data_IF_721632698832
#
_entry.id   IF_721632698832
#
_cell.length_a   1.000
_cell.length_b   1.000
_cell.length_c   1.000
_cell.angle_alpha   90.00
_cell.angle_beta   90.00
_cell.angle_gamma   90.00
#
_symmetry.space_group_name_H-M   'P 1'
#
loop_
_entity.id
_entity.type
_entity.pdbx_description
1 polymer ?
#
# COMPACT_ATOMS: atom_id res chain seq x y z
N UNK A 1 -16.22 41.40 20.65
CA UNK A 1 -15.29 40.69 19.44
C UNK A 1 -16.79 40.84 18.13
N UNK A 2 -16.65 41.09 17.02
CA UNK A 2 -17.29 41.22 15.95
C UNK A 2 -17.54 39.80 15.60
N UNK A 3 -19.26 39.37 15.82
CA UNK A 3 -19.48 37.86 15.25
C UNK A 3 -18.64 37.77 13.87
N UNK A 4 -18.45 36.58 13.55
CA UNK A 4 -17.54 36.32 12.15
C UNK A 4 -18.92 36.01 11.61
N UNK A 5 -19.33 37.25 10.81
CA UNK A 5 -20.84 37.13 9.92
C UNK A 5 -20.54 36.18 8.26
N UNK A 6 -20.20 34.96 8.25
CA UNK A 6 -20.50 34.15 7.64
C UNK A 6 -20.92 32.84 7.51
N UNK A 7 -21.66 31.83 7.85
CA UNK A 7 -21.48 30.59 7.56
C UNK A 7 -20.61 29.94 6.67
N UNK A 8 -20.27 31.01 5.27
CA UNK A 8 -19.47 30.10 4.17
C UNK A 8 -17.78 30.26 4.93
N UNK A 9 -17.75 31.34 5.59
CA UNK A 9 -16.03 32.16 6.37
C UNK A 9 -16.22 30.87 7.43
N UNK A 10 -17.08 30.38 8.07
CA UNK A 10 -16.63 29.29 9.22
C UNK A 10 -16.48 27.68 8.53
N UNK A 11 -17.32 27.58 7.07
CA UNK A 11 -17.43 26.20 6.44
C UNK A 11 -15.76 26.66 5.58
N UNK A 12 -15.51 27.42 5.27
CA UNK A 12 -14.24 27.52 4.22
C UNK A 12 -13.16 27.51 5.53
N UNK A 13 -13.77 28.19 6.87
CA UNK A 13 -11.94 27.89 7.76
C UNK A 13 -11.73 26.10 8.10
N UNK A 14 -12.91 25.87 8.63
CA UNK A 14 -12.97 24.25 8.57
C UNK A 14 -12.60 23.30 7.36
N UNK A 15 -13.21 24.15 5.88
CA UNK A 15 -12.31 22.74 4.90
C UNK A 15 -10.93 22.91 5.17
N UNK A 16 -10.39 24.50 5.54
CA UNK A 16 -8.84 24.76 5.13
C UNK A 16 -7.87 23.82 6.47
N UNK A 17 -8.68 23.81 7.53
CA UNK A 17 -8.38 22.87 8.48
C UNK A 17 -7.65 21.49 8.00
N UNK A 18 -9.23 20.94 7.88
CA UNK A 18 -9.65 19.44 7.29
C UNK A 18 -8.62 19.65 6.34
N UNK A 19 -8.06 20.14 5.44
CA UNK A 19 -7.30 19.92 4.05
C UNK A 19 -5.80 19.96 4.82
N UNK A 20 -5.69 20.57 5.79
CA UNK A 20 -4.12 20.81 6.23
C UNK A 20 -4.13 19.38 7.34
N UNK A 21 -4.91 18.79 7.99
CA UNK A 21 -4.98 17.90 8.34
C UNK A 21 -4.66 16.43 7.76
N UNK A 22 -5.29 16.66 6.39
CA UNK A 22 -5.98 15.42 5.64
C UNK A 22 -4.38 15.36 5.13
N UNK A 23 -4.04 16.13 4.29
CA UNK A 23 -2.69 16.19 3.71
C UNK A 23 -1.74 16.08 4.45
N UNK A 24 -1.35 16.19 5.84
CA UNK A 24 -0.76 15.42 6.83
C UNK A 24 -0.61 14.33 7.04
N UNK A 25 -1.94 13.83 7.38
CA UNK A 25 -1.83 12.38 7.42
C UNK A 25 -1.29 11.72 5.91
N UNK A 26 -2.26 11.94 5.28
CA UNK A 26 -1.75 10.97 3.36
C UNK A 26 -0.64 11.62 3.58
N UNK A 27 0.48 12.73 3.65
CA UNK A 27 1.99 12.15 3.71
C UNK A 27 2.48 11.31 4.75
N UNK A 28 2.20 11.27 5.66
CA UNK A 28 2.61 9.86 6.36
C UNK A 28 2.49 8.51 6.18
N UNK A 29 1.35 8.52 5.44
CA UNK A 29 0.45 7.06 4.43
C UNK A 29 1.51 6.73 3.62
N UNK A 30 1.83 8.18 2.84
CA UNK A 30 2.35 7.82 1.46
C UNK A 30 3.90 7.58 1.37
N UNK A 31 4.17 8.47 2.35
CA UNK A 31 5.72 8.34 2.70
C UNK A 31 6.32 6.96 3.72
N UNK A 32 5.56 6.47 4.78
CA UNK A 32 5.83 5.78 5.85
C UNK A 32 4.96 4.17 5.62
N UNK A 33 3.99 4.11 5.05
CA UNK A 33 3.47 2.97 4.94
C UNK A 33 2.83 2.44 3.42
N UNK A 34 2.67 3.32 2.44
CA UNK A 34 2.72 3.05 0.94
C UNK A 34 4.11 3.87 0.27
N UNK A 35 4.80 3.88 0.48
CA UNK A 35 5.94 4.21 -0.17
C UNK A 35 5.78 3.71 -1.78
N UNK A 36 6.11 4.67 -2.53
CA UNK A 36 6.28 4.20 -4.26
C UNK A 36 6.80 3.36 -4.10
N UNK A 37 6.43 2.36 -5.49
CA UNK A 37 5.36 2.15 -5.60
C UNK A 37 4.14 1.48 -5.32
N UNK A 38 4.30 1.05 -3.57
CA UNK A 38 3.41 0.11 -3.54
C UNK A 38 2.00 0.89 -2.97
N UNK A 39 1.77 2.57 -2.97
CA UNK A 39 0.78 3.26 -2.99
C UNK A 39 -0.33 2.80 -4.47
N UNK A 40 0.27 2.72 -4.91
CA UNK A 40 -0.17 2.18 -6.39
C UNK A 40 -0.67 0.78 -6.52
N UNK A 41 0.58 -0.15 -6.29
CA UNK A 41 0.30 -1.23 -6.32
C UNK A 41 -0.48 -2.51 -5.10
N UNK A 42 -0.43 -1.47 -4.27
CA UNK A 42 -1.83 -1.91 -3.23
C UNK A 42 -3.42 -1.29 -3.10
N UNK A 43 -3.29 -0.15 -3.63
CA UNK A 43 -4.56 0.48 -3.73
C UNK A 43 -4.65 1.08 -2.50
N UNK A 44 -3.70 1.54 -1.99
CA UNK A 44 -3.32 2.32 -0.84
C UNK A 44 -3.84 4.26 -1.17
N UNK A 45 -3.90 4.77 -2.47
CA UNK A 45 -4.82 5.71 -3.05
C UNK A 45 -6.03 6.00 -3.13
N UNK A 46 -6.62 4.49 -3.36
CA UNK A 46 -8.07 4.40 -2.87
C UNK A 46 -8.41 4.76 -1.64
N UNK A 47 -8.02 4.03 -0.89
CA UNK A 47 -8.31 3.84 0.14
C UNK A 47 -8.01 5.37 0.86
N UNK A 48 -7.31 5.89 0.93
CA UNK A 48 -6.68 7.29 1.22
C UNK A 48 -7.32 8.32 0.48
N UNK A 49 -8.17 7.85 -0.29
CA UNK A 49 -9.46 8.86 -1.25
C UNK A 49 -10.49 8.79 -0.55
N UNK A 50 -10.77 7.75 -0.32
CA UNK A 50 -12.09 7.66 0.68
C UNK A 50 -12.16 7.80 1.75
N UNK A 51 -11.00 7.90 2.57
CA UNK A 51 -10.65 8.52 3.74
C UNK A 51 -10.94 9.64 3.81
N UNK A 52 -10.07 10.40 3.12
CA UNK A 52 -10.20 12.35 2.52
C UNK A 52 -11.26 13.17 2.28
N UNK A 53 -12.38 11.39 1.51
CA UNK A 53 -13.82 12.09 1.24
C UNK A 53 -14.38 12.44 2.08
N UNK A 54 -14.44 11.89 3.34
CA UNK A 54 -15.29 12.14 4.53
C UNK A 54 -15.17 13.63 5.42
N UNK A 55 -13.52 13.67 5.19
CA UNK A 55 -12.76 14.54 6.08
C UNK A 55 -13.71 16.12 5.48
N UNK A 56 -12.99 15.98 3.72
CA UNK A 56 -13.08 17.28 3.09
C UNK A 56 -14.39 17.65 2.91
N UNK A 57 -15.83 16.44 2.26
CA UNK A 57 -16.74 16.96 2.21
C UNK A 57 -17.55 16.92 3.35
N UNK A 58 -17.53 16.03 3.88
CA UNK A 58 -19.12 15.87 4.95
C UNK A 58 -18.61 16.78 6.18
N UNK A 59 -17.68 16.99 6.59
CA UNK A 59 -17.50 18.26 7.71
C UNK A 59 -18.16 19.55 7.50
N UNK A 60 -17.17 20.09 6.77
CA UNK A 60 -17.65 21.13 5.77
C UNK A 60 -18.85 21.76 5.53
N UNK A 61 -19.66 20.57 4.90
CA UNK A 61 -21.14 20.94 4.38
C UNK A 61 -21.66 20.75 5.84
N UNK A 62 -21.71 19.85 6.83
CA UNK A 62 -22.17 19.71 8.08
C UNK A 62 -22.00 20.76 8.44
N UNK A 63 -21.01 21.71 8.71
CA UNK A 63 -20.88 22.78 9.25
C UNK A 63 -21.33 23.94 9.01
N UNK A 64 -21.77 24.04 6.90
CA UNK A 64 -22.44 24.94 6.57
C UNK A 64 -24.06 25.03 6.82
N UNK A 65 -24.53 23.56 6.79
CA UNK A 65 -25.77 23.68 7.24
C UNK A 65 -26.08 23.73 8.71
N UNK A 66 -25.15 23.44 9.55
CA UNK A 66 -25.91 23.43 10.96
C UNK A 66 -25.35 24.87 11.48
N UNK A 67 -24.49 25.60 10.92
CA UNK A 67 -23.72 26.88 11.54
C UNK A 67 -25.03 27.95 11.50
N UNK A 68 -25.61 28.12 12.18
CA UNK A 68 -26.71 29.12 12.50
C UNK A 68 -26.01 30.27 13.45
N UNK A 69 -25.41 31.42 12.87
CA UNK A 69 -25.52 32.50 13.47
C UNK A 69 -26.47 33.27 14.66
N UNK A 70 -27.72 33.23 14.91
CA UNK A 70 -28.91 33.24 15.10
C UNK A 70 -29.03 32.52 16.89
N UNK A 71 -28.09 31.03 16.35
CA UNK A 71 -27.81 30.21 18.15
C UNK A 71 -27.60 30.90 19.10
N UNK A 72 -27.63 30.38 19.93
CA UNK A 72 -26.78 30.86 21.22
C UNK A 72 -25.35 30.36 20.85
N UNK A 73 -24.34 31.50 21.60
CA UNK A 73 -22.98 30.63 21.42
C UNK A 73 -22.82 29.10 22.14
N UNK A 74 -23.26 28.80 23.14
CA UNK A 74 -23.24 27.45 23.66
C UNK A 74 -23.58 26.34 22.77
N UNK A 75 -24.83 26.67 22.53
CA UNK A 75 -25.61 25.41 21.38
C UNK A 75 -24.79 25.39 19.97
N UNK A 76 -24.30 26.78 19.06
CA UNK A 76 -23.53 26.43 18.48
C UNK A 76 -22.32 25.83 18.28
N UNK A 77 -21.56 26.37 19.52
CA UNK A 77 -19.91 25.25 20.11
C UNK A 77 -20.38 23.80 20.22
N UNK A 78 -21.31 23.36 20.68
CA UNK A 78 -21.80 22.03 21.03
C UNK A 78 -21.98 21.31 19.92
N UNK A 79 -22.52 22.32 18.74
CA UNK A 79 -23.04 21.37 17.32
C UNK A 79 -21.34 21.00 16.77
N UNK A 80 -20.92 22.35 16.74
CA UNK A 80 -19.41 22.31 15.97
C UNK A 80 -18.64 21.55 16.66
N UNK A 81 -19.11 21.12 18.01
CA UNK A 81 -18.09 19.76 18.55
C UNK A 81 -18.59 18.78 18.24
N UNK A 82 -19.93 18.68 18.44
CA UNK A 82 -20.02 16.91 17.97
C UNK A 82 -19.37 16.74 16.34
N UNK A 83 -19.76 17.75 15.71
CA UNK A 83 -19.61 17.53 14.40
C UNK A 83 -18.02 16.77 14.19
N UNK A 84 -17.16 17.70 14.62
CA UNK A 84 -15.19 17.35 15.00
C UNK A 84 -15.22 15.96 15.61
N UNK A 85 -16.15 15.84 16.94
CA UNK A 85 -15.95 14.58 17.30
C UNK A 85 -16.18 13.54 16.55
N UNK A 86 -17.40 13.51 15.09
CA UNK A 86 -17.96 12.25 14.80
C UNK A 86 -16.87 12.49 13.42
N UNK A 87 -16.32 13.81 13.43
CA UNK A 87 -15.04 13.51 12.31
C UNK A 87 -14.07 12.86 12.82
N UNK A 88 -13.76 13.16 14.15
CA UNK A 88 -12.17 12.81 14.12
C UNK A 88 -12.62 11.23 14.48
N UNK A 89 -13.57 10.48 14.78
CA UNK A 89 -13.75 9.43 14.84
C UNK A 89 -13.61 8.30 13.49
N UNK A 90 -14.62 8.90 12.32
CA UNK A 90 -14.05 8.65 11.22
C UNK A 90 -12.73 8.61 10.55
N UNK A 91 -11.67 9.90 10.71
CA UNK A 91 -10.29 9.53 10.41
C UNK A 91 -9.82 8.55 10.99
N UNK A 92 -9.84 8.52 12.27
CA UNK A 92 -9.49 7.42 13.49
C UNK A 92 -9.60 5.85 12.63
N UNK A 93 -10.81 5.51 12.73
CA UNK A 93 -11.08 4.64 11.64
C UNK A 93 -10.39 4.03 10.68
N UNK A 94 -10.56 4.71 9.34
CA UNK A 94 -9.75 4.91 8.43
C UNK A 94 -8.61 5.04 8.41
N UNK A 95 -7.85 5.26 9.11
CA UNK A 95 -6.62 5.42 9.41
C UNK A 95 -5.87 3.58 9.99
N UNK A 96 -6.93 3.37 11.31
CA UNK A 96 -6.72 1.86 11.45
C UNK A 96 -6.86 0.75 10.08
N UNK A 97 -7.87 1.21 9.41
CA UNK A 97 -8.10 0.54 7.95
C UNK A 97 -7.12 -0.19 6.93
N UNK A 98 -6.35 1.28 6.92
CA UNK A 98 -5.26 1.63 6.18
C UNK A 98 -3.99 1.14 6.54
N UNK A 99 -3.54 1.47 7.65
CA UNK A 99 -2.56 0.61 8.68
C UNK A 99 -2.77 -0.96 8.23
N UNK A 100 -4.30 -1.48 8.97
CA UNK A 100 -4.13 -2.92 8.48
C UNK A 100 -3.96 -3.38 7.04
N UNK A 101 -4.22 -2.58 5.88
CA UNK A 101 -4.29 -2.77 4.93
C UNK A 101 -3.16 -2.67 4.15
N UNK A 102 -1.69 -2.12 4.73
CA UNK A 102 -0.69 -1.50 4.58
C UNK A 102 0.28 -3.00 3.67
N UNK A 103 0.85 -2.71 2.78
CA UNK A 103 1.68 -3.60 2.11
C UNK A 103 3.29 -3.72 3.31
N UNK A 104 3.61 -5.37 3.75
CA UNK A 104 4.58 -5.27 4.57
C UNK A 104 4.92 -5.99 4.07
N UNK A 105 5.12 -7.03 2.92
CA UNK A 105 6.03 -7.43 2.53
C UNK A 105 5.56 -8.58 0.91
N UNK A 106 6.72 -8.09 0.17
CA UNK A 106 6.91 -8.66 -1.24
C UNK A 106 7.12 -9.98 -1.43
N UNK A 107 6.64 -11.10 -1.57
CA UNK A 107 7.32 -12.63 -1.78
C UNK A 107 7.59 -13.19 -2.33
N UNK A 108 8.82 -13.51 -2.98
CA UNK A 108 8.75 -14.42 -4.18
C UNK A 108 8.20 -15.95 -3.73
N UNK A 109 7.28 -16.26 -4.06
CA UNK A 109 6.72 -17.38 -4.08
C UNK A 109 7.51 -18.71 -5.17
N UNK A 110 8.48 -18.28 -5.90
CA UNK A 110 9.54 -19.33 -7.06
C UNK A 110 8.94 -19.22 -8.54
N UNK A 111 7.75 -18.35 -8.76
CA UNK A 111 7.43 -17.70 -10.17
C UNK A 111 7.03 -16.59 -10.31
N UNK A 112 6.71 -15.70 -8.97
CA UNK A 112 6.54 -14.21 -9.13
C UNK A 112 6.58 -13.83 -8.02
N UNK A 113 6.52 -12.20 -7.93
CA UNK A 113 6.33 -11.73 -6.50
C UNK A 113 4.88 -11.63 -5.89
N UNK A 114 4.47 -11.46 -4.76
CA UNK A 114 3.22 -11.18 -4.12
C UNK A 114 3.19 -9.91 -3.83
N UNK A 115 1.98 -9.51 -2.99
CA UNK A 115 2.32 -8.24 -2.05
C UNK A 115 1.17 -8.63 -0.79
N UNK A 116 1.72 -8.78 0.10
CA UNK A 116 0.92 -9.21 1.23
C UNK A 116 0.72 -7.70 1.89
N UNK A 117 -0.84 -7.41 2.53
CA UNK A 117 -0.89 -6.79 3.10
C UNK A 117 -1.16 -7.23 5.15
N UNK A 118 -1.04 -6.04 5.54
CA UNK A 118 -0.68 -6.62 7.22
C UNK A 118 -1.67 -7.37 7.70
N UNK A 119 -3.11 -7.03 7.51
CA UNK A 119 -4.31 -8.03 7.69
C UNK A 119 -4.49 -9.74 7.44
N UNK A 120 -3.47 -10.06 6.17
CA UNK A 120 -3.75 -11.45 5.74
C UNK A 120 -2.34 -11.92 5.97
N UNK A 121 -1.37 -11.54 6.78
CA UNK A 121 0.03 -11.92 7.61
C UNK A 121 -1.32 -13.35 8.77
N UNK A 122 -0.17 -14.15 8.97
CA UNK A 122 -0.65 -15.08 9.58
C UNK A 122 0.09 -15.13 11.12
N UNK A 123 -0.45 -13.92 11.48
CA UNK A 123 0.26 -13.46 12.88
C UNK A 123 0.39 -14.07 14.03
N UNK A 124 -0.10 -15.20 14.03
CA UNK A 124 0.36 -15.96 15.20
C UNK A 124 1.92 -17.04 14.39
N UNK A 125 2.31 -17.26 13.12
CA UNK A 125 3.54 -17.68 12.80
C UNK A 125 4.39 -16.77 13.67
N UNK A 126 4.66 -15.39 13.68
CA UNK A 126 5.76 -14.47 13.54
C UNK A 126 6.80 -14.63 14.55
N UNK A 127 6.16 -15.18 15.22
CA UNK A 127 7.05 -15.72 16.81
C UNK A 127 7.75 -16.60 16.44
N UNK A 128 7.56 -17.55 15.59
CA UNK A 128 8.21 -18.75 15.43
C UNK A 128 9.12 -18.34 14.26
N UNK A 129 8.66 -16.78 13.37
CA UNK A 129 9.77 -17.16 12.13
C UNK A 129 10.89 -16.42 12.45
N UNK A 130 12.00 -16.87 11.05
CA UNK A 130 13.44 -16.45 11.13
C UNK A 130 13.52 -15.33 11.54
N UNK A 131 14.65 -14.93 12.35
CA UNK A 131 14.88 -13.30 12.72
C UNK A 131 15.51 -13.11 11.26
N UNK A 132 15.26 -12.01 10.67
CA UNK A 132 14.64 -10.49 11.89
C UNK A 132 13.31 -10.89 10.79
N UNK A 133 12.12 -11.92 10.66
CA UNK A 133 10.93 -11.51 10.45
C UNK A 133 9.71 -11.90 11.15
N UNK A 134 10.06 -11.54 12.51
CA UNK A 134 9.14 -11.92 13.62
C UNK A 134 8.57 -10.60 14.29
N UNK A 135 8.65 -9.76 13.49
CA UNK A 135 7.51 -8.47 13.26
C UNK A 135 7.66 -7.89 12.27
N UNK A 136 6.22 -7.56 11.65
CA UNK A 136 5.61 -6.50 10.60
C UNK A 136 6.86 -4.79 10.38
N UNK A 137 7.38 -4.84 9.21
CA UNK A 137 7.50 -3.07 9.02
C UNK A 137 6.49 -2.62 9.15
N UNK A 138 7.07 -1.41 9.46
CA UNK A 138 6.17 -0.40 9.97
C UNK A 138 6.57 0.93 8.45
N UNK A 139 7.75 1.02 7.49
CA UNK A 139 7.85 1.58 6.98
C UNK A 139 7.83 1.12 5.50
N UNK A 140 7.12 0.24 5.08
CA UNK A 140 6.50 -0.16 3.67
C UNK A 140 7.12 -1.60 3.73
N UNK A 141 7.09 -1.86 2.49
CA UNK A 141 7.10 -4.09 2.89
C UNK A 141 8.57 -4.18 2.37
N UNK A 142 8.98 -5.28 2.82
CA UNK A 142 10.02 -6.02 2.76
C UNK A 142 9.97 -7.06 1.37
N UNK A 143 11.22 -6.99 0.86
CA UNK A 143 11.20 -8.07 -0.12
C UNK A 143 11.79 -9.35 0.26
N UNK A 144 10.79 -10.57 0.37
CA UNK A 144 11.58 -12.08 1.12
C UNK A 144 11.37 -12.73 0.16
N UNK A 145 12.12 -14.03 0.14
CA UNK A 145 11.84 -15.48 -0.32
C UNK A 145 11.08 -16.25 0.55
N UNK A 146 10.25 -17.53 -0.40
CA UNK A 146 9.93 -18.59 0.27
C UNK A 146 10.90 -19.25 0.66
N UNK A 147 11.30 -20.49 1.86
CA UNK A 147 11.81 -21.38 1.92
C UNK A 147 11.22 -22.51 1.57
N UNK A 148 11.58 -23.69 1.05
CA UNK A 148 10.64 -24.77 0.73
C UNK A 148 10.16 -25.35 1.96
N UNK A 149 8.61 -26.21 1.66
CA UNK A 149 7.93 -26.57 2.51
C UNK A 149 8.73 -28.28 2.74
N UNK A 150 8.69 -29.08 3.79
CA UNK A 150 9.36 -30.01 4.56
C UNK A 150 8.01 -31.04 3.75
N UNK A 151 8.49 -31.87 3.61
CA UNK A 151 7.39 -33.59 3.33
C UNK A 151 5.96 -33.30 4.32
N UNK A 152 6.33 -32.92 5.58
CA UNK A 152 5.43 -32.97 6.58
C UNK A 152 4.61 -31.84 6.54
N UNK A 153 4.89 -30.85 5.64
CA UNK A 153 4.50 -29.13 6.19
C UNK A 153 3.58 -29.53 4.45
N UNK A 154 3.99 -30.20 3.50
CA UNK A 154 2.69 -29.62 2.14
C UNK A 154 1.66 -30.00 2.34
N UNK A 155 0.99 -30.81 2.82
CA UNK A 155 -0.19 -31.13 3.25
C UNK A 155 -0.91 -29.75 4.04
N UNK A 156 -0.43 -28.99 4.94
CA UNK A 156 -0.86 -28.42 5.54
C UNK A 156 -0.51 -26.69 4.54
N UNK A 157 0.29 -26.91 3.34
CA UNK A 157 0.50 -25.62 2.85
C UNK A 157 -0.52 -25.70 1.48
N UNK A 158 -0.91 -27.27 1.54
CA UNK A 158 -1.70 -27.05 0.00
C UNK A 158 -3.73 -26.71 0.71
N UNK A 159 -3.64 -27.02 2.22
CA UNK A 159 -4.76 -27.51 2.68
C UNK A 159 -5.28 -25.63 2.67
N UNK A 160 -4.02 -24.91 2.93
CA UNK A 160 -4.14 -23.42 4.01
C UNK A 160 -4.28 -22.08 2.43
N UNK A 161 -3.59 -23.29 1.49
CA UNK A 161 -3.71 -22.50 0.15
C UNK A 161 -5.36 -22.74 -0.50
N UNK A 162 -5.69 -23.64 -0.23
CA UNK A 162 -7.30 -23.85 -0.67
C UNK A 162 -8.32 -23.40 0.35
N UNK A 163 -7.97 -22.73 1.43
CA UNK A 163 -8.54 -21.56 2.40
C UNK A 163 -8.46 -20.17 1.93
N UNK A 164 -7.52 -20.41 1.12
CA UNK A 164 -7.37 -18.59 0.58
C UNK A 164 -6.11 -18.18 1.13
N UNK A 165 -5.10 -19.03 2.05
CA UNK A 165 -3.57 -18.63 2.68
C UNK A 165 -2.92 -19.30 2.02
N UNK A 166 -2.15 -18.00 1.35
CA UNK A 166 -1.02 -18.41 -0.11
C UNK A 166 0.18 -18.30 1.36
N UNK A 167 1.34 -19.57 1.15
CA UNK A 167 2.43 -19.36 1.63
C UNK A 167 3.53 -17.89 1.60
N UNK A 168 2.95 -17.31 0.75
CA UNK A 168 3.22 -15.62 0.42
C UNK A 168 2.86 -14.76 2.08
N UNK A 169 2.24 -15.32 2.46
CA UNK A 169 1.26 -14.79 4.02
C UNK A 169 1.33 -15.56 5.08
N UNK A 170 2.36 -16.26 4.88
CA UNK A 170 3.27 -17.31 6.04
C UNK A 170 4.00 -17.04 6.66
N UNK A 171 4.79 -16.21 8.02
CA UNK A 171 5.66 -16.31 8.19
C UNK A 171 7.00 -17.30 8.63
N UNK A 172 5.98 -18.65 8.86
CA UNK A 172 7.05 -19.26 9.13
C UNK A 172 7.89 -19.71 7.60
N UNK A 173 7.14 -19.40 6.61
CA UNK A 173 8.27 -19.98 5.16
C UNK A 173 8.95 -18.58 4.50
N UNK A 174 8.99 -17.19 5.49
CA UNK A 174 9.88 -16.78 4.88
C UNK A 174 11.33 -16.30 5.15
N UNK A 175 12.32 -16.49 3.83
CA UNK A 175 13.64 -16.30 4.16
C UNK A 175 14.29 -15.13 3.69
N UNK A 176 15.50 -14.91 4.04
CA UNK A 176 15.91 -13.66 3.07
C UNK A 176 15.64 -13.68 1.82
N UNK A 177 15.59 -12.21 1.20
CA UNK A 177 15.69 -12.66 -0.33
C UNK A 177 16.57 -12.79 -0.73
N UNK A 178 18.19 -12.57 0.10
CA UNK A 178 19.42 -13.21 -0.93
C UNK A 178 19.44 -14.84 -1.01
N UNK A 179 19.19 -15.25 -0.06
CA UNK A 179 18.59 -16.97 0.06
C UNK A 179 17.89 -17.31 -1.30
N UNK A 180 17.18 -16.29 -1.60
CA UNK A 180 16.16 -16.63 -3.23
C UNK A 180 17.13 -16.12 -4.17
N UNK A 181 17.79 -15.31 -4.29
CA UNK A 181 18.14 -15.15 -5.46
C UNK A 181 18.26 -15.76 -7.04
N UNK A 182 18.88 -17.02 -6.69
CA UNK A 182 19.04 -17.90 -7.90
C UNK A 182 17.60 -18.39 -8.20
N UNK A 183 16.97 -18.77 -7.77
CA UNK A 183 15.36 -18.69 -7.91
C UNK A 183 14.59 -17.66 -8.41
N UNK A 184 14.94 -16.85 -7.94
CA UNK A 184 14.46 -15.24 -8.88
C UNK A 184 14.67 -14.70 -10.05
N UNK A 185 15.90 -15.23 -10.27
CA UNK A 185 16.75 -15.13 -12.02
C UNK A 185 16.66 -16.04 -12.54
N UNK A 186 16.18 -17.03 -12.34
CA UNK A 186 16.24 -18.71 -13.35
C UNK A 186 14.07 -18.01 -13.40
N UNK A 187 13.68 -17.89 -12.81
CA UNK A 187 12.31 -17.41 -12.92
C UNK A 187 11.87 -16.06 -13.80
N UNK A 188 12.85 -15.00 -13.93
CA UNK A 188 12.82 -14.11 -14.45
C UNK A 188 13.17 -14.01 -15.83
N UNK A 189 11.99 -13.22 -16.46
CA UNK A 189 12.33 -12.97 -18.09
C UNK A 189 12.63 -12.28 -18.39
N UNK A 190 13.21 -12.38 -19.54
CA UNK A 190 14.25 -11.26 -20.75
C UNK A 190 13.08 -9.71 -21.12
N UNK A 191 13.42 -8.61 -20.81
CA UNK A 191 13.29 -7.67 -21.09
C UNK A 191 12.30 -7.44 -22.47
N UNK A 192 13.19 -7.87 -23.30
CA UNK A 192 12.29 -8.30 -24.74
C UNK A 192 11.34 -8.80 -25.09
N UNK A 193 10.84 -9.96 -24.05
CA UNK A 193 9.49 -10.25 -24.62
C UNK A 193 8.14 -9.11 -23.61
N UNK A 194 8.41 -8.29 -22.37
CA UNK A 194 7.79 -7.40 -22.26
C UNK A 194 7.77 -6.49 -23.57
N UNK A 195 8.92 -5.80 -24.12
CA UNK A 195 8.49 -4.87 -25.02
C UNK A 195 7.97 -5.46 -26.48
N UNK A 196 7.66 -6.79 -26.70
CA UNK A 196 6.82 -7.73 -27.45
C UNK A 196 5.53 -7.81 -27.12
N UNK A 197 5.34 -7.54 -25.75
CA UNK A 197 3.82 -7.93 -24.98
C UNK A 197 3.04 -6.93 -25.28
N UNK A 198 4.01 -5.36 -25.05
CA UNK A 198 3.50 -4.42 -25.12
C UNK A 198 3.89 -3.33 -25.73
N UNK A 199 4.10 -3.29 -27.22
CA UNK A 199 4.28 -2.54 -28.39
C UNK A 199 4.22 -0.92 -28.46
N UNK A 200 2.97 -0.97 -28.15
CA UNK A 200 2.40 1.07 -27.64
C UNK A 200 3.10 0.97 -25.88
N UNK A 201 3.27 0.50 -25.43
CA UNK A 201 3.71 1.44 -24.06
C UNK A 201 5.51 1.14 -23.88
N UNK A 202 6.31 1.20 -25.16
CA UNK A 202 7.25 1.48 -25.23
C UNK A 202 7.97 2.93 -24.28
N UNK A 203 7.42 3.56 -24.60
CA UNK A 203 7.95 4.87 -23.89
C UNK A 203 8.10 4.68 -22.22
N UNK A 204 6.78 4.02 -21.97
CA UNK A 204 6.57 3.66 -20.62
C UNK A 204 7.68 2.92 -19.78
N UNK A 205 7.85 1.99 -20.66
CA UNK A 205 8.81 0.87 -20.13
C UNK A 205 10.31 1.23 -20.56
N UNK A 206 10.57 2.55 -21.04
CA UNK A 206 11.94 3.01 -21.51
C UNK A 206 12.20 4.22 -20.60
N UNK A 207 10.97 4.70 -19.86
CA UNK A 207 11.06 5.73 -18.92
C UNK A 207 11.47 4.79 -17.52
N UNK A 208 11.12 3.35 -17.62
CA UNK A 208 11.89 2.59 -15.71
C UNK A 208 13.19 2.00 -16.24
N UNK A 209 13.23 1.81 -17.49
CA UNK A 209 14.64 1.21 -17.20
C UNK A 209 15.53 2.38 -17.16
N UNK A 210 15.51 4.31 -17.31
CA UNK A 210 15.80 5.05 -17.16
C UNK A 210 16.09 4.98 -15.77
N UNK A 211 15.42 5.28 -15.41
CA UNK A 211 14.82 5.20 -13.64
C UNK A 211 15.65 3.67 -13.23
N UNK A 212 15.78 3.17 -13.63
CA UNK A 212 16.25 1.98 -13.14
C UNK A 212 18.19 2.39 -12.99
N UNK A 213 18.73 3.14 -13.75
CA UNK A 213 20.04 3.82 -14.05
C UNK A 213 20.94 2.59 -14.28
N UNK A 214 20.54 1.36 -14.77
CA UNK A 214 21.38 -0.08 -15.65
C UNK A 214 20.51 0.42 -17.33
N UNK A 215 21.46 -0.48 -17.84
CA UNK A 215 21.45 -1.03 -19.49
C UNK A 215 20.32 -1.96 -19.88
N UNK A 216 19.56 -1.86 -20.68
CA UNK A 216 18.19 -2.92 -20.52
C UNK A 216 18.39 -4.28 -20.88
N UNK A 217 19.98 -4.76 -21.28
CA UNK A 217 20.67 -5.77 -21.06
C UNK A 217 20.81 -6.37 -19.94
N UNK A 218 21.12 -5.31 -19.22
CA UNK A 218 21.98 -5.50 -17.43
C UNK A 218 20.29 -6.35 -16.72
N UNK A 219 18.65 -5.98 -17.39
CA UNK A 219 17.72 -5.81 -17.05
C UNK A 219 16.73 -7.07 -16.85
N UNK A 220 16.21 -7.67 -16.37
CA UNK A 220 15.07 -8.87 -16.52
C UNK A 220 13.89 -8.34 -15.70
N UNK A 221 12.92 -9.15 -16.00
CA UNK A 221 11.81 -8.71 -14.86
C UNK A 221 10.90 -10.13 -14.81
N UNK A 222 10.43 -9.74 -13.48
CA UNK A 222 8.90 -10.71 -13.03
C UNK A 222 7.87 -9.88 -12.83
N UNK A 223 6.25 -10.96 -12.83
CA UNK A 223 5.49 -10.18 -12.43
C UNK A 223 5.57 -9.85 -10.85
N UNK A 224 4.59 -9.05 -10.55
CA UNK A 224 4.12 -8.56 -8.92
C UNK A 224 2.31 -8.62 -9.39
N UNK A 225 1.73 -9.93 -8.13
CA UNK A 225 1.05 -9.96 -7.79
C UNK A 225 0.36 -9.01 -7.34
N UNK A 226 -0.74 -8.11 -7.09
CA UNK A 226 -1.48 -7.18 -6.15
C UNK A 226 -2.82 -7.19 -6.38
N UNK A 227 -3.69 -6.76 -5.22
CA UNK A 227 -4.72 -6.84 -4.93
C UNK A 227 -5.66 -6.24 -6.20
N UNK A 228 -5.17 -5.13 -6.13
CA UNK A 228 -5.32 -3.94 -7.59
C UNK A 228 -4.69 -3.72 -9.00
N UNK A 229 -4.31 -5.24 -9.54
CA UNK A 229 -3.74 -5.01 -11.16
C UNK A 229 -2.55 -5.93 -11.05
N UNK A 230 -2.18 -6.08 -11.95
CA UNK A 230 -0.42 -6.88 -12.46
C UNK A 230 0.02 -6.05 -12.59
N UNK A 231 1.54 -6.02 -11.83
CA UNK A 231 2.32 -4.92 -11.77
C UNK A 231 3.35 -5.74 -12.50
N UNK A 232 4.78 -5.10 -12.91
CA UNK A 232 6.08 -5.74 -13.40
C UNK A 232 7.01 -5.29 -12.83
N UNK A 233 8.22 -6.35 -12.30
CA UNK A 233 9.15 -5.30 -11.44
C UNK A 233 10.51 -5.84 -12.38
N UNK A 234 11.26 -4.60 -12.50
CA UNK A 234 12.78 -4.79 -13.05
C UNK A 234 14.09 -4.98 -12.57
N UNK A 235 14.52 -6.01 -12.44
CA UNK A 235 15.51 -6.68 -11.53
C UNK A 235 16.97 -5.97 -12.70
N UNK A 236 18.17 -5.95 -11.47
CA UNK A 236 18.99 -6.21 -11.86
C UNK A 236 19.28 -7.83 -12.14
N UNK A 237 20.06 -7.91 -13.58
CA UNK A 237 20.36 -9.53 -13.62
C UNK A 237 21.72 -10.15 -13.34
N UNK A 238 22.37 -9.36 -12.49
CA UNK A 238 23.62 -10.43 -12.00
C UNK A 238 23.17 -10.36 -10.35
N UNK A 239 22.53 -9.15 -9.87
CA UNK A 239 22.09 -8.78 -8.04
C UNK A 239 20.42 -9.22 -7.62
N UNK A 240 19.42 -9.32 -9.02
CA UNK A 240 18.34 -9.55 -8.43
C UNK A 240 17.54 -8.63 -7.99
N UNK A 241 18.22 -7.39 -7.45
CA UNK A 241 17.47 -6.67 -7.06
C UNK A 241 16.84 -5.54 -7.70
N UNK A 242 15.53 -5.59 -7.13
CA UNK A 242 14.30 -4.32 -7.80
C UNK A 242 14.82 -3.02 -7.67
N UNK A 243 14.80 -2.40 -9.14
CA UNK A 243 15.34 -1.42 -9.54
C UNK A 243 14.40 -0.34 -10.21
N UNK A 244 13.31 -0.91 -10.96
CA UNK A 244 11.85 -0.35 -11.40
C UNK A 244 11.01 -0.84 -11.22
N UNK A 245 9.45 -0.68 -11.29
CA UNK A 245 8.56 -0.72 -11.61
C UNK A 245 7.71 -0.65 -13.24
N UNK A 246 6.93 -1.40 -13.58
CA UNK A 246 6.34 -1.14 -14.61
C UNK A 246 4.73 -1.36 -13.93
N UNK A 247 3.28 -0.63 -14.70
CA UNK A 247 2.31 -0.49 -14.46
C UNK A 247 1.48 -1.58 -15.53
N UNK A 248 2.11 -2.56 -15.63
CA UNK A 248 1.90 -3.78 -16.81
C UNK A 248 1.72 -5.04 -16.35
N UNK A 249 1.26 -5.90 -16.85
CA UNK A 249 1.00 -7.53 -16.76
C UNK A 249 2.02 -8.28 -16.89
N UNK A 250 3.16 -8.53 -16.49
CA UNK A 250 4.25 -9.13 -16.38
C UNK A 250 4.02 -10.92 -16.74
N UNK A 251 3.18 -11.02 -16.81
CA UNK A 251 2.58 -12.59 -16.53
C UNK A 251 2.93 -13.21 -18.21
#
# INVERSE_FOLDING_TARGET
MKKPNNRFFAAFYHLLLSALLIGSVATIILLVWYPWPFSQISGGLHLLALVASVDIVLGPLLTLVIYDIRKPQRQLRRDILLILLIQCAGLAYGLVSVYLARPVVVAFDGLQFKTVAAVDVAEAELAQALAPFQALPLNGPRFVGLRAASNAEKFDVFAQALAGRDSSARPLFWQSYAASKTAVLAAAKPLSSLYQKYPDSRAEIARAITASGRASAQLVYLPIVAKDGSWTVLLDADSAMPLAYVEKDGF
#
